data_IF_975521085855
#
_entry.id   IF_975521085855
#
_cell.length_a   1.000
_cell.length_b   1.000
_cell.length_c   1.000
_cell.angle_alpha   90.00
_cell.angle_beta   90.00
_cell.angle_gamma   90.00
#
_symmetry.space_group_name_H-M   'P 1'
#
loop_
_entity.id
_entity.type
_entity.pdbx_description
1 polymer ?
#
# COMPACT_ATOMS: atom_id res chain seq x y z
N UNK A 1 -36.05 -56.25 -32.81
CA UNK A 1 -35.77 -54.96 -31.98
C UNK A 1 -34.57 -54.67 -31.96
N UNK A 2 -33.52 -53.28 -32.80
CA UNK A 2 -32.51 -53.37 -32.09
C UNK A 2 -32.43 -51.98 -31.24
N UNK A 3 -32.01 -52.42 -29.90
CA UNK A 3 -31.99 -51.27 -28.71
C UNK A 3 -30.74 -50.44 -29.63
N UNK A 4 -31.04 -49.43 -29.52
CA UNK A 4 -29.92 -48.07 -29.66
C UNK A 4 -29.73 -47.67 -28.60
N UNK A 5 -28.13 -47.46 -27.81
CA UNK A 5 -27.82 -47.19 -27.15
C UNK A 5 -27.41 -45.76 -27.52
N UNK A 6 -27.83 -44.87 -26.33
CA UNK A 6 -27.66 -43.49 -26.76
C UNK A 6 -26.41 -43.17 -25.64
N UNK A 7 -25.27 -42.73 -26.36
CA UNK A 7 -24.23 -42.18 -25.28
C UNK A 7 -24.60 -40.84 -25.39
N UNK A 8 -24.88 -40.34 -24.04
CA UNK A 8 -24.66 -38.75 -23.87
C UNK A 8 -23.09 -38.66 -23.77
N UNK A 9 -22.70 -38.10 -24.84
CA UNK A 9 -21.22 -37.28 -24.14
C UNK A 9 -21.68 -36.11 -23.26
N UNK A 10 -21.52 -35.47 -22.02
CA UNK A 10 -21.69 -34.82 -21.15
C UNK A 10 -20.33 -33.71 -21.45
N UNK A 11 -20.19 -32.50 -22.31
CA UNK A 11 -19.32 -31.60 -22.65
C UNK A 11 -19.25 -30.68 -21.15
N UNK A 12 -18.13 -31.54 -20.16
CA UNK A 12 -18.07 -30.53 -19.17
C UNK A 12 -17.10 -29.12 -20.20
N UNK A 13 -17.85 -27.99 -19.85
CA UNK A 13 -16.93 -26.56 -20.43
C UNK A 13 -15.62 -26.61 -19.42
N UNK A 14 -14.76 -27.03 -20.20
CA UNK A 14 -13.35 -26.76 -19.10
C UNK A 14 -13.18 -24.99 -18.90
N UNK A 15 -13.83 -24.74 -18.19
CA UNK A 15 -13.01 -23.59 -17.27
C UNK A 15 -12.16 -23.35 -17.10
N UNK A 16 -11.30 -22.83 -18.39
CA UNK A 16 -9.88 -22.41 -18.28
C UNK A 16 -9.62 -22.02 -16.87
N UNK A 17 -8.93 -21.97 -16.39
CA UNK A 17 -8.35 -21.43 -15.15
C UNK A 17 -7.13 -20.58 -15.90
N UNK A 18 -7.44 -19.36 -16.53
CA UNK A 18 -6.53 -18.39 -16.81
C UNK A 18 -5.75 -17.95 -15.19
N UNK A 19 -4.39 -18.52 -15.14
CA UNK A 19 -3.84 -18.15 -14.16
C UNK A 19 -3.21 -16.81 -14.60
N UNK A 20 -4.90 -15.57 -13.53
CA UNK A 20 -4.46 -14.10 -13.35
C UNK A 20 -3.28 -13.61 -12.82
N UNK A 21 -2.66 -12.67 -13.26
CA UNK A 21 -1.50 -12.44 -13.37
C UNK A 21 -1.45 -10.91 -12.15
N UNK A 22 -0.95 -10.61 -11.53
CA UNK A 22 -0.61 -9.55 -10.57
C UNK A 22 -1.39 -8.14 -11.66
N UNK A 23 -1.92 -7.03 -10.85
CA UNK A 23 -2.42 -6.35 -12.06
C UNK A 23 -0.97 -5.07 -12.19
N UNK A 24 -0.35 -5.06 -10.91
CA UNK A 24 1.07 -4.26 -10.79
C UNK A 24 1.67 -5.35 -9.54
N UNK A 25 3.45 -5.18 -9.54
CA UNK A 25 4.56 -5.97 -8.73
C UNK A 25 5.01 -4.39 -8.39
N UNK A 26 5.05 -4.51 -7.12
CA UNK A 26 6.27 -3.20 -6.62
C UNK A 26 7.11 -3.71 -5.66
N UNK A 27 8.20 -3.65 -6.49
CA UNK A 27 9.32 -4.12 -5.82
C UNK A 27 9.84 -3.19 -4.26
N UNK A 28 10.06 -4.06 -3.28
CA UNK A 28 10.55 -3.42 -2.06
C UNK A 28 11.67 -2.07 -2.34
N UNK A 29 12.73 -2.22 -3.22
CA UNK A 29 13.93 -1.33 -3.19
C UNK A 29 13.68 -0.44 -4.45
N UNK A 30 12.73 -0.64 -5.09
CA UNK A 30 12.12 0.94 -5.88
C UNK A 30 11.53 1.79 -5.06
N UNK A 31 11.42 1.68 -4.03
CA UNK A 31 10.57 2.74 -3.29
C UNK A 31 11.38 3.88 -2.37
N UNK A 32 10.46 4.95 -2.65
CA UNK A 32 11.07 6.43 -1.41
C UNK A 32 11.21 5.77 -0.17
N UNK A 33 12.70 5.76 0.50
CA UNK A 33 12.69 4.95 1.82
C UNK A 33 13.27 5.98 3.03
N UNK A 34 12.74 5.99 3.88
CA UNK A 34 13.06 6.82 5.36
C UNK A 34 14.12 5.83 6.15
N UNK A 35 14.76 6.12 6.63
CA UNK A 35 15.51 5.40 7.28
C UNK A 35 15.14 5.10 8.56
N UNK A 36 15.07 4.05 9.82
CA UNK A 36 16.68 3.01 9.18
C UNK A 36 16.24 2.34 8.41
N UNK A 37 14.86 1.82 7.50
CA UNK A 37 14.51 0.71 6.78
C UNK A 37 15.64 1.10 5.70
N UNK A 38 16.45 -0.06 4.62
CA UNK A 38 17.11 0.58 3.71
C UNK A 38 16.98 -1.05 2.96
N UNK A 39 17.49 -0.99 1.58
CA UNK A 39 18.14 -2.21 0.61
C UNK A 39 18.93 -2.99 1.10
N UNK A 40 19.00 -4.40 0.93
CA UNK A 40 19.74 -5.35 1.27
C UNK A 40 19.98 -6.30 -0.26
N UNK A 41 21.02 -6.51 -0.41
CA UNK A 41 21.09 -7.73 -1.75
C UNK A 41 21.61 -8.71 -1.71
N UNK A 42 20.78 -9.82 -1.68
CA UNK A 42 20.43 -11.25 -1.53
C UNK A 42 20.10 -12.28 -2.25
N UNK A 43 20.29 -12.95 -2.98
CA UNK A 43 19.53 -14.06 -4.11
C UNK A 43 18.81 -14.22 -3.59
N UNK A 44 17.67 -15.02 -4.65
CA UNK A 44 16.61 -15.55 -4.21
C UNK A 44 15.62 -14.62 -3.52
N UNK A 45 15.29 -14.06 -3.30
CA UNK A 45 14.34 -12.71 -3.45
C UNK A 45 13.80 -12.03 -5.01
N UNK A 46 12.65 -11.17 -5.06
CA UNK A 46 12.41 -10.40 -6.40
C UNK A 46 13.48 -9.78 -6.07
N UNK A 47 13.85 -9.31 -7.81
CA UNK A 47 14.80 -8.37 -8.11
C UNK A 47 16.43 -9.04 -7.09
N UNK A 48 16.60 -9.90 -6.69
CA UNK A 48 17.76 -9.99 -6.07
C UNK A 48 17.83 -9.08 -4.68
N UNK A 49 16.82 -8.18 -4.43
CA UNK A 49 16.72 -7.91 -3.16
C UNK A 49 15.62 -7.69 -2.26
N UNK A 50 15.96 -6.98 -0.90
CA UNK A 50 15.23 -7.08 -0.03
C UNK A 50 14.71 -5.49 0.65
N UNK A 51 13.73 -5.31 1.21
CA UNK A 51 14.29 -3.78 2.40
C UNK A 51 13.78 -4.72 3.40
N UNK A 52 15.33 -3.80 4.43
CA UNK A 52 15.14 -4.76 5.89
C UNK A 52 15.44 -3.68 6.61
N UNK A 53 15.88 -3.80 7.94
CA UNK A 53 15.89 -2.96 8.92
C UNK A 53 14.55 -2.11 9.27
N UNK A 54 13.56 -2.58 9.11
CA UNK A 54 12.26 -2.06 9.32
C UNK A 54 11.52 -1.42 10.72
N UNK A 55 12.02 -0.77 11.54
CA UNK A 55 12.00 -0.76 12.38
C UNK A 55 11.05 0.89 12.69
N UNK A 56 10.57 1.68 14.10
CA UNK A 56 10.20 2.53 14.35
C UNK A 56 10.79 3.76 13.60
N UNK A 57 9.89 4.24 12.94
CA UNK A 57 9.96 5.76 12.15
C UNK A 57 10.57 4.97 10.98
N UNK A 58 10.80 3.54 10.44
CA UNK A 58 10.51 3.41 8.84
C UNK A 58 9.29 3.67 8.02
N UNK A 59 9.68 4.46 7.04
CA UNK A 59 8.92 4.64 6.12
C UNK A 59 9.21 4.30 4.83
N UNK A 60 8.44 2.78 3.98
CA UNK A 60 8.61 2.79 2.36
C UNK A 60 7.20 2.97 1.97
N UNK A 61 7.34 4.18 0.46
CA UNK A 61 6.75 4.68 0.13
C UNK A 61 6.53 4.62 -1.38
N UNK A 62 5.83 4.06 -2.17
CA UNK A 62 5.65 4.02 -3.55
C UNK A 62 5.00 5.77 -3.67
N UNK A 63 5.20 5.93 -4.91
CA UNK A 63 4.42 7.17 -5.70
C UNK A 63 3.93 6.88 -7.01
N UNK A 64 2.95 7.40 -7.57
CA UNK A 64 2.52 7.11 -8.86
C UNK A 64 1.91 5.90 -8.95
N UNK A 65 1.40 5.16 -8.39
CA UNK A 65 0.83 3.48 -8.66
C UNK A 65 -1.11 3.88 -8.98
N UNK A 66 -0.28 3.79 -10.60
CA UNK A 66 -1.62 3.54 -11.27
C UNK A 66 -2.67 3.16 -11.03
N UNK A 67 -3.99 3.11 -11.09
CA UNK A 67 -4.61 1.93 -11.52
C UNK A 67 -5.76 2.97 -12.21
N UNK A 68 -6.59 2.32 -13.30
CA UNK A 68 -8.02 2.90 -14.28
C UNK A 68 -8.84 2.62 -13.62
N UNK A 69 -9.43 2.15 -12.71
CA UNK A 69 -11.08 2.44 -11.83
C UNK A 69 -10.52 2.12 -10.36
N UNK A 70 -11.26 3.58 -9.45
CA UNK A 70 -11.09 3.18 -8.07
C UNK A 70 -11.60 1.65 -7.84
N UNK A 71 -11.46 1.20 -6.48
CA UNK A 71 -12.04 0.60 -5.95
C UNK A 71 -11.28 -0.19 -4.69
N UNK A 72 -11.97 -1.51 -4.82
CA UNK A 72 -10.72 -2.60 -3.77
C UNK A 72 -9.99 -3.16 -4.64
N UNK A 73 -9.29 -3.78 -3.94
CA UNK A 73 -8.07 -4.11 -4.21
C UNK A 73 -7.18 -5.21 -3.82
N UNK A 74 -7.11 -6.34 -4.02
CA UNK A 74 -6.32 -7.39 -2.93
C UNK A 74 -4.78 -6.66 -3.01
N UNK A 75 -4.33 -7.11 -1.96
CA UNK A 75 -2.60 -6.69 -1.80
C UNK A 75 -2.04 -7.63 -1.21
N UNK A 76 -0.96 -8.47 -1.52
CA UNK A 76 0.12 -9.25 -0.87
C UNK A 76 1.41 -8.47 -0.50
N UNK A 77 1.67 -8.44 0.37
CA UNK A 77 2.88 -8.10 1.08
C UNK A 77 3.81 -9.76 0.83
N UNK A 78 4.95 -9.79 0.06
CA UNK A 78 6.10 -10.95 0.45
C UNK A 78 7.11 -10.06 1.65
N UNK A 79 7.08 -11.06 2.21
CA UNK A 79 8.45 -10.76 3.51
C UNK A 79 9.01 -11.97 4.11
N UNK A 80 10.09 -11.62 4.66
CA UNK A 80 10.76 -12.48 5.67
C UNK A 80 10.78 -12.05 7.00
N UNK A 81 10.26 -12.63 8.28
CA UNK A 81 10.35 -12.30 9.68
C UNK A 81 10.57 -13.53 9.98
N UNK A 82 11.09 -13.80 11.56
CA UNK A 82 11.26 -14.74 12.73
C UNK A 82 10.49 -14.90 13.44
N UNK A 83 9.49 -13.25 13.41
CA UNK A 83 8.69 -13.18 14.90
C UNK A 83 7.66 -13.02 13.92
N UNK A 84 6.34 -12.79 14.59
CA UNK A 84 4.90 -11.84 14.14
C UNK A 84 4.93 -10.91 13.97
N UNK A 85 4.67 -9.93 13.45
CA UNK A 85 5.13 -8.59 12.74
C UNK A 85 3.83 -7.92 11.67
N UNK A 86 3.25 -6.74 12.32
CA UNK A 86 2.55 -6.15 11.70
C UNK A 86 2.94 -4.90 10.70
N UNK A 87 2.20 -4.36 9.55
CA UNK A 87 2.54 -3.17 9.22
C UNK A 87 1.38 -2.52 9.03
N UNK A 88 1.00 -1.27 9.15
CA UNK A 88 0.31 -0.25 8.71
C UNK A 88 0.90 0.43 7.15
N UNK A 89 -0.19 -0.11 6.15
CA UNK A 89 -0.80 0.61 4.47
C UNK A 89 -1.35 1.12 4.90
N UNK A 90 -0.93 2.69 3.87
CA UNK A 90 -1.81 3.78 3.84
C UNK A 90 -2.09 4.01 2.56
N UNK A 91 -3.02 4.58 2.16
CA UNK A 91 -3.01 4.73 0.10
C UNK A 91 -3.61 6.19 0.43
N UNK A 92 -2.97 6.73 -0.44
CA UNK A 92 -3.33 8.50 -0.42
C UNK A 92 -3.91 8.99 0.99
N UNK A 93 -4.59 9.64 1.11
CA UNK A 93 -5.33 10.08 2.00
C UNK A 93 -6.03 9.65 3.38
N UNK A 94 -6.41 7.71 2.83
CA UNK A 94 -7.40 7.13 3.63
C UNK A 94 -6.35 6.86 4.84
N UNK A 95 -7.56 6.42 6.54
CA UNK A 95 -6.71 5.48 7.24
C UNK A 95 -6.17 4.42 7.26
N UNK A 96 -4.91 4.36 7.77
CA UNK A 96 -3.96 3.43 7.34
C UNK A 96 -4.74 2.19 7.58
N UNK A 97 -4.50 0.75 7.20
CA UNK A 97 -4.90 -0.35 7.07
C UNK A 97 -3.98 -1.24 7.85
N UNK A 98 -4.17 -1.76 8.94
CA UNK A 98 -3.08 -3.04 9.94
C UNK A 98 -3.04 -4.24 9.37
N UNK A 99 -2.48 -4.53 8.54
CA UNK A 99 -2.15 -5.97 8.56
C UNK A 99 -0.76 -7.03 9.53
N UNK A 100 -1.52 -7.69 9.91
CA UNK A 100 -0.58 -8.50 10.50
C UNK A 100 -0.40 -9.94 9.72
N UNK A 101 1.08 -10.29 9.82
CA UNK A 101 1.30 -11.60 9.28
C UNK A 101 0.60 -12.90 9.90
N UNK A 102 0.69 -14.00 9.81
CA UNK A 102 -0.15 -15.05 10.11
C UNK A 102 0.91 -15.85 10.74
N UNK A 103 1.75 -15.92 10.48
CA UNK A 103 3.43 -17.06 10.35
C UNK A 103 4.85 -16.13 9.93
N UNK A 104 5.98 -17.31 10.72
CA UNK A 104 6.79 -16.55 10.62
C UNK A 104 7.46 -17.78 9.29
N UNK A 105 8.93 -17.04 8.80
CA UNK A 105 9.62 -17.55 7.88
C UNK A 105 10.80 -18.14 8.16
N UNK A 106 10.89 -18.31 9.49
CA UNK A 106 12.46 -18.83 10.03
C UNK A 106 13.51 -18.15 9.94
N UNK A 107 13.82 -17.37 8.95
CA UNK A 107 14.63 -16.59 8.71
C UNK A 107 14.40 -15.31 8.51
N UNK A 108 15.23 -14.05 8.88
CA UNK A 108 15.32 -12.79 8.89
C UNK A 108 15.71 -12.27 7.14
N UNK A 109 16.91 -13.19 6.38
CA UNK A 109 17.90 -13.19 5.47
C UNK A 109 17.50 -13.68 4.23
N UNK A 110 16.80 -14.67 4.31
CA UNK A 110 16.88 -16.04 3.53
C UNK A 110 15.14 -15.83 2.68
N UNK A 111 15.51 -16.43 1.57
CA UNK A 111 14.38 -17.18 1.40
C UNK A 111 14.00 -18.69 2.18
N UNK A 112 12.49 -19.02 2.06
CA UNK A 112 11.25 -18.87 1.42
C UNK A 112 10.71 -17.63 1.88
N UNK A 113 10.19 -16.87 0.78
CA UNK A 113 9.23 -15.54 1.62
C UNK A 113 8.20 -16.13 2.35
N UNK A 114 7.40 -15.58 3.13
CA UNK A 114 6.04 -15.82 3.34
C UNK A 114 5.20 -14.51 2.49
N UNK A 115 3.36 -14.88 2.75
CA UNK A 115 2.97 -13.78 2.54
C UNK A 115 1.77 -13.24 3.11
N UNK A 116 1.90 -12.17 3.56
CA UNK A 116 0.68 -11.39 4.07
C UNK A 116 -0.74 -11.07 3.04
N UNK A 117 -2.13 -11.66 2.81
CA UNK A 117 -3.10 -11.28 1.81
C UNK A 117 -3.89 -10.18 2.67
N UNK A 118 -4.31 -9.24 1.99
CA UNK A 118 -4.91 -7.87 2.08
C UNK A 118 -5.91 -7.37 1.10
N UNK A 119 -6.88 -6.42 1.52
CA UNK A 119 -7.17 -5.55 0.50
C UNK A 119 -7.20 -3.89 0.57
N UNK A 120 -7.09 -3.44 0.02
CA UNK A 120 -6.68 -1.81 -0.39
C UNK A 120 -7.84 -1.20 -0.89
N UNK A 121 -7.65 0.38 -0.89
CA UNK A 121 -8.96 1.13 -1.68
C UNK A 121 -8.06 1.89 -2.72
N UNK A 122 -7.94 2.40 -4.05
CA UNK A 122 -7.20 2.60 -4.47
C UNK A 122 -8.22 3.56 -5.30
N UNK A 123 -8.20 5.08 -5.20
CA UNK A 123 -8.28 5.55 -6.01
C UNK A 123 -8.03 5.92 -7.73
N UNK A 124 -9.26 5.99 -8.54
CA UNK A 124 -8.81 6.21 -10.24
C UNK A 124 -7.53 7.09 -10.49
N UNK A 125 -6.93 6.72 -10.91
CA UNK A 125 -5.28 6.92 -11.24
C UNK A 125 -4.29 7.06 -10.46
N UNK A 126 -3.62 8.26 -10.37
CA UNK A 126 -2.06 8.36 -9.43
C UNK A 126 -2.46 7.81 -7.92
N UNK A 127 -1.77 7.15 -7.28
CA UNK A 127 -2.30 6.54 -5.69
C UNK A 127 -0.39 7.09 -5.12
N UNK A 128 -0.52 7.00 -4.13
CA UNK A 128 0.53 7.14 -3.01
C UNK A 128 0.63 5.56 -2.05
N UNK A 129 1.33 4.58 -1.93
CA UNK A 129 1.11 3.72 -0.75
C UNK A 129 2.33 3.86 -0.08
N UNK A 130 1.63 4.23 0.94
CA UNK A 130 2.87 4.34 2.33
C UNK A 130 2.96 3.00 3.16
N UNK A 131 4.15 2.55 3.62
CA UNK A 131 4.03 1.15 4.39
C UNK A 131 4.92 1.75 5.74
N UNK A 132 4.70 1.57 6.55
CA UNK A 132 4.93 1.95 8.21
C UNK A 132 5.26 0.51 8.98
N UNK A 133 6.10 0.02 9.68
CA UNK A 133 6.07 -0.98 10.48
C UNK A 133 4.94 -0.61 11.92
N UNK A 134 4.41 -1.31 12.57
CA UNK A 134 2.94 -1.15 12.60
C UNK A 134 3.69 -1.84 14.90
N UNK A 135 3.50 -1.62 15.87
CA UNK A 135 3.53 -1.20 17.07
C UNK A 135 5.39 -1.97 17.01
N UNK A 136 6.15 -0.83 16.69
CA UNK A 136 7.77 -1.49 16.73
C UNK A 136 8.45 -1.81 15.42
N UNK A 137 8.82 -3.22 15.71
CA UNK A 137 9.38 -3.51 14.27
C UNK A 137 8.51 -3.99 13.37
N UNK A 138 8.58 -3.89 11.46
CA UNK A 138 8.08 -4.58 10.30
C UNK A 138 8.89 -6.06 9.88
N UNK A 139 8.61 -6.69 9.12
CA UNK A 139 9.04 -7.85 8.87
C UNK A 139 9.79 -7.11 7.89
N UNK A 140 11.21 -8.18 7.24
CA UNK A 140 11.60 -7.38 5.92
C UNK A 140 11.04 -7.69 4.69
N UNK A 141 10.83 -6.58 3.71
CA UNK A 141 9.74 -6.66 2.79
C UNK A 141 11.07 -6.89 1.53
N UNK A 142 9.95 -7.78 0.54
CA UNK A 142 10.33 -8.30 -0.66
C UNK A 142 9.79 -7.40 -1.74
N UNK A 143 8.65 -7.63 -1.77
CA UNK A 143 7.94 -6.95 -2.73
C UNK A 143 6.63 -7.07 -2.31
N UNK A 144 5.43 -5.99 -3.25
CA UNK A 144 3.89 -6.09 -2.75
C UNK A 144 3.42 -6.54 -4.38
N UNK A 145 2.11 -6.93 -4.50
CA UNK A 145 1.32 -7.13 -5.25
C UNK A 145 0.31 -6.38 -5.29
N UNK A 146 -0.58 -5.70 -6.45
CA UNK A 146 -1.68 -5.57 -6.71
C UNK A 146 -2.54 -6.37 -7.45
N UNK A 147 -3.71 -6.70 -6.91
CA UNK A 147 -4.62 -7.85 -7.71
C UNK A 147 -5.92 -7.19 -8.15
N UNK A 148 -6.46 -7.07 -8.99
CA UNK A 148 -8.23 -7.19 -9.28
C UNK A 148 -8.51 -8.18 -8.12
N UNK A 149 -9.72 -7.63 -7.70
CA UNK A 149 -10.56 -8.86 -6.54
C UNK A 149 -11.97 -8.11 -6.81
N UNK A 150 -13.08 -9.38 -6.76
CA UNK A 150 -14.39 -9.40 -6.52
C UNK A 150 -14.90 -8.97 -5.29
N UNK A 151 -14.49 -8.78 -4.37
CA UNK A 151 -14.19 -8.06 -2.92
C UNK A 151 -14.16 -6.72 -3.09
N UNK A 152 -15.74 -6.30 -2.28
CA UNK A 152 -16.01 -4.67 -2.53
C UNK A 152 -15.73 -4.45 -1.10
N UNK A 153 -14.74 -3.88 -0.42
CA UNK A 153 -15.14 -2.73 0.57
C UNK A 153 -15.93 -1.33 0.59
N UNK A 154 -16.21 -1.06 1.33
CA UNK A 154 -16.74 0.43 1.45
C UNK A 154 -15.88 1.38 0.92
N UNK A 155 -15.90 2.32 0.32
CA UNK A 155 -15.03 3.32 0.20
C UNK A 155 -14.65 4.30 1.49
N UNK A 156 -13.46 3.67 1.82
CA UNK A 156 -12.65 4.79 3.15
C UNK A 156 -13.12 6.12 3.29
N UNK A 157 -13.16 6.58 4.65
CA UNK A 157 -13.35 7.82 4.65
C UNK A 157 -11.39 8.63 4.11
N UNK A 158 -11.58 9.43 3.73
CA UNK A 158 -10.21 10.64 3.93
C UNK A 158 -9.99 11.26 5.05
N UNK A 159 -8.92 11.06 5.55
CA UNK A 159 -8.85 11.54 7.07
C UNK A 159 -8.76 12.63 7.06
N UNK A 160 -9.30 13.25 7.54
CA UNK A 160 -9.17 14.82 8.09
C UNK A 160 -7.62 14.96 8.52
N UNK A 161 -7.20 16.22 7.63
CA UNK A 161 -5.75 16.49 7.65
C UNK A 161 -5.93 16.74 9.44
N UNK A 162 -4.37 16.36 9.92
CA UNK A 162 -3.92 16.86 11.44
C UNK A 162 -3.19 17.83 10.79
N UNK A 163 -3.53 19.10 11.80
CA UNK A 163 -2.33 20.33 11.79
C UNK A 163 -1.10 19.82 12.16
N UNK A 164 -0.03 19.85 11.67
CA UNK A 164 1.53 20.02 12.01
C UNK A 164 1.91 21.64 12.21
N UNK A 165 1.50 22.47 12.92
CA UNK A 165 2.56 23.74 13.33
C UNK A 165 3.47 23.19 13.49
N UNK A 166 4.95 23.03 12.33
CA UNK A 166 6.07 24.23 12.96
C UNK A 166 6.68 24.83 11.50
N UNK A 167 5.63 25.97 11.31
CA UNK A 167 5.86 27.40 9.87
C UNK A 167 6.76 28.14 10.95
N UNK A 168 7.88 28.10 11.04
CA UNK A 168 9.14 28.66 11.64
C UNK A 168 9.18 30.01 10.71
N UNK A 169 8.58 30.99 11.40
CA UNK A 169 8.65 32.29 10.63
C UNK A 169 8.66 32.37 8.76
N UNK A 170 7.41 33.44 8.71
CA UNK A 170 7.25 33.70 7.45
C UNK A 170 7.04 33.46 6.28
N UNK A 171 6.43 31.80 6.11
CA UNK A 171 6.43 31.39 4.97
C UNK A 171 4.59 31.71 4.69
N UNK A 172 4.07 32.39 3.98
CA UNK A 172 2.46 32.74 3.56
C UNK A 172 2.25 31.40 2.84
N UNK A 173 1.33 31.14 2.95
CA UNK A 173 0.88 29.76 2.66
C UNK A 173 -0.38 29.85 1.94
N UNK A 174 -1.36 29.84 0.78
CA UNK A 174 -2.71 30.01 0.40
C UNK A 174 -2.93 28.85 -0.02
N UNK A 175 -4.02 28.52 0.50
CA UNK A 175 -5.04 27.53 0.20
C UNK A 175 -6.10 27.84 -0.45
N UNK A 176 -6.57 27.07 -1.50
CA UNK A 176 -7.33 28.02 -2.43
C UNK A 176 -7.78 29.14 -2.51
N UNK A 177 -7.00 30.15 -2.38
CA UNK A 177 -7.04 31.71 -2.65
C UNK A 177 -6.77 32.12 -1.45
N UNK A 178 -6.82 31.52 0.28
CA UNK A 178 -7.04 31.79 1.30
C UNK A 178 -5.89 32.15 1.99
N UNK A 179 -5.30 32.93 2.17
CA UNK A 179 -3.69 33.11 3.54
C UNK A 179 -4.34 32.31 4.85
N UNK A 180 -3.60 31.79 4.86
CA UNK A 180 -3.59 30.77 6.41
C UNK A 180 -2.28 31.01 6.70
N UNK A 181 -1.29 32.21 6.96
CA UNK A 181 -0.43 32.29 7.13
C UNK A 181 -0.97 32.77 8.26
N UNK A 182 -0.37 32.23 9.78
CA UNK A 182 -0.37 32.63 11.28
C UNK A 182 -2.11 32.58 11.78
N UNK A 183 -2.01 31.82 12.86
CA UNK A 183 -3.40 31.53 13.79
C UNK A 183 -4.76 31.52 13.23
N UNK A 184 -4.66 31.72 11.87
CA UNK A 184 -6.15 32.63 11.19
C UNK A 184 -7.22 31.06 10.96
N UNK A 185 -6.71 29.87 11.46
CA UNK A 185 -7.53 28.23 10.88
C UNK A 185 -8.69 28.44 12.43
N UNK A 186 -9.95 28.52 11.67
CA UNK A 186 -10.87 27.78 13.19
C UNK A 186 -11.41 26.41 12.80
N UNK A 187 -11.86 26.18 13.87
CA UNK A 187 -11.53 24.81 14.06
C UNK A 187 -13.43 24.33 12.88
N UNK A 188 -14.00 25.30 12.40
CA UNK A 188 -15.22 24.94 11.46
C UNK A 188 -15.08 25.14 9.97
N UNK A 189 -13.92 25.61 9.38
CA UNK A 189 -13.51 25.53 8.19
C UNK A 189 -13.34 24.56 7.32
N UNK A 190 -13.94 24.00 6.47
CA UNK A 190 -13.52 23.07 5.44
C UNK A 190 -12.90 23.39 4.18
N UNK A 191 -11.11 22.75 4.33
CA UNK A 191 -10.79 22.92 3.28
C UNK A 191 -10.53 21.74 2.67
N UNK A 192 -9.92 22.53 1.19
CA UNK A 192 -9.92 21.21 0.20
C UNK A 192 -8.55 20.89 -0.03
N UNK A 193 -7.96 20.01 0.40
CA UNK A 193 -6.24 19.73 0.50
C UNK A 193 -6.13 19.99 -0.96
N UNK A 194 -4.85 20.42 -1.81
CA UNK A 194 -4.40 20.74 -2.66
C UNK A 194 -2.88 20.06 -2.73
N UNK A 195 -2.85 19.14 -3.71
CA UNK A 195 -1.31 18.58 -3.42
C UNK A 195 -0.27 20.02 -4.33
N UNK A 196 0.13 20.59 -3.41
CA UNK A 196 1.10 21.10 -3.25
C UNK A 196 2.44 20.33 -3.70
N UNK A 197 2.43 20.38 -4.68
CA UNK A 197 4.12 20.29 -5.03
C UNK A 197 5.64 21.37 -5.05
N UNK A 198 5.38 21.41 -3.28
CA UNK A 198 6.90 21.46 -3.34
C UNK A 198 7.63 20.83 -3.29
N UNK A 199 9.12 21.60 -3.83
CA UNK A 199 10.07 20.86 -4.40
C UNK A 199 10.67 18.74 -4.06
N UNK A 200 10.19 18.84 -2.80
CA UNK A 200 10.38 17.75 -2.19
C UNK A 200 9.47 16.89 -1.10
N UNK A 201 8.48 18.16 -0.17
CA UNK A 201 7.87 17.27 0.49
C UNK A 201 6.13 17.94 0.78
N UNK A 202 5.88 16.72 1.00
CA UNK A 202 3.98 16.90 0.91
C UNK A 202 4.05 17.72 2.30
N UNK A 203 3.08 18.67 2.15
CA UNK A 203 2.72 19.34 3.47
C UNK A 203 0.90 18.77 3.68
N UNK A 204 0.84 18.07 4.68
CA UNK A 204 -0.53 17.90 5.37
C UNK A 204 -1.19 19.05 6.00
N UNK A 205 -2.56 19.32 5.33
CA UNK A 205 -3.59 20.18 6.22
C UNK A 205 -4.41 19.42 6.81
N UNK A 206 -4.59 19.85 8.15
CA UNK A 206 -5.79 18.41 8.61
C UNK A 206 -7.20 19.99 9.21
N UNK A 207 -7.87 19.67 8.97
CA UNK A 207 -8.90 20.19 9.81
C UNK A 207 -9.81 19.00 10.60
#
# INVERSE_FOLDING_TARGET
>A
MKKIKILLLSLLPAVGLCAQNPLLVLEAEDAVLTPPVKVKYVNGYSGDAYVGDNDSGSEILFKNVYVDKEGTYEFRTYYTSMFIRSIAVQTGFYAPVVIGMTETTEDWNRPPVGMMLSYIYLDKGDNTIKITPYNGGGPNIDKFEIWETEVKMPKPEKMKAAYAYDLTDNAAITIGGKDISGSALNDNDEYTVYDLQAASDYIYVTC
#
